data_IF_261835338156
#
_entry.id   IF_261835338156
#
_cell.length_a   1.000
_cell.length_b   1.000
_cell.length_c   1.000
_cell.angle_alpha   90.00
_cell.angle_beta   90.00
_cell.angle_gamma   90.00
#
_symmetry.space_group_name_H-M   'P 1'
#
loop_
_entity.id
_entity.type
_entity.pdbx_description
1 polymer ?
#
# COMPACT_ATOMS: atom_id res chain seq x y z
N UNK A 1 -1.99 12.02 13.40
CA UNK A 1 -1.13 10.31 13.17
C UNK A 1 -2.70 9.51 12.96
N UNK A 2 -2.78 8.71 11.82
CA UNK A 2 -4.04 7.91 11.45
C UNK A 2 -4.05 6.46 12.86
N UNK A 3 -4.99 6.55 13.76
CA UNK A 3 -5.39 4.98 14.10
C UNK A 3 -5.02 3.75 13.55
N UNK A 4 -5.02 3.41 12.48
CA UNK A 4 -4.58 2.88 11.99
C UNK A 4 -3.84 2.90 10.65
N UNK A 5 -2.70 3.33 10.43
CA UNK A 5 -1.79 3.59 9.65
C UNK A 5 -2.03 2.83 8.12
N UNK A 6 -1.33 3.13 7.00
CA UNK A 6 -2.05 2.18 5.91
C UNK A 6 -0.03 1.53 5.88
N UNK A 7 -0.67 0.39 5.51
CA UNK A 7 0.44 -0.72 5.30
C UNK A 7 0.49 -0.94 3.56
N UNK A 8 1.63 -1.11 3.42
CA UNK A 8 1.76 -1.56 1.70
C UNK A 8 1.61 -2.88 1.51
N UNK A 9 0.71 -3.69 0.47
CA UNK A 9 0.75 -4.19 -0.04
C UNK A 9 1.37 -5.28 -0.04
N UNK A 10 1.64 -6.46 0.26
CA UNK A 10 2.82 -7.53 0.27
C UNK A 10 2.79 -7.92 -1.26
N UNK A 11 2.03 -7.67 -2.01
CA UNK A 11 1.89 -8.43 -3.31
C UNK A 11 2.73 -6.66 -4.37
N UNK A 12 2.07 -5.81 -3.59
CA UNK A 12 3.21 -4.60 -4.52
C UNK A 12 4.61 -4.47 -4.19
N UNK A 13 5.31 -4.70 -2.91
CA UNK A 13 5.71 -4.61 -2.28
C UNK A 13 6.84 -6.03 -3.34
N UNK A 14 6.39 -7.45 -3.51
CA UNK A 14 6.76 -8.15 -4.09
C UNK A 14 7.27 -7.86 -5.87
N UNK A 15 5.88 -7.02 -6.14
CA UNK A 15 5.82 -6.76 -7.77
C UNK A 15 7.01 -5.84 -7.74
N UNK A 16 6.93 -4.74 -6.90
CA UNK A 16 8.18 -3.42 -7.44
C UNK A 16 9.73 -4.36 -7.12
N UNK A 17 9.85 -5.47 -6.14
CA UNK A 17 11.48 -6.18 -6.34
C UNK A 17 11.92 -6.97 -7.81
N UNK A 18 10.69 -7.35 -7.83
CA UNK A 18 10.81 -8.37 -9.10
C UNK A 18 10.65 -7.08 -10.66
N UNK A 19 9.82 -6.36 -10.08
CA UNK A 19 10.26 -5.49 -11.55
C UNK A 19 11.94 -4.82 -11.60
N UNK A 20 11.86 -5.05 -10.77
CA UNK A 20 13.39 -3.87 -10.61
C UNK A 20 14.76 -5.34 -11.09
N UNK A 21 14.51 -6.48 -10.48
CA UNK A 21 15.23 -7.83 -10.78
C UNK A 21 15.33 -8.66 -11.57
N UNK A 22 14.11 -8.75 -12.69
CA UNK A 22 13.81 -9.02 -13.93
C UNK A 22 12.91 -8.44 -14.79
N UNK A 23 12.63 -8.61 -15.90
CA UNK A 23 11.87 -8.55 -17.06
C UNK A 23 10.40 -8.85 -16.71
N UNK A 24 9.76 -8.31 -15.97
CA UNK A 24 8.21 -8.57 -16.08
C UNK A 24 7.64 -8.90 -17.41
N UNK A 25 6.52 -10.12 -16.79
CA UNK A 25 5.85 -10.25 -18.44
C UNK A 25 4.60 -9.18 -18.66
N UNK A 26 4.07 -9.01 -19.40
CA UNK A 26 3.33 -7.89 -19.70
C UNK A 26 2.35 -7.38 -18.85
N UNK A 27 1.74 -8.46 -18.49
CA UNK A 27 0.24 -9.16 -17.48
C UNK A 27 0.67 -8.11 -16.33
N UNK A 28 1.85 -8.99 -15.76
CA UNK A 28 2.32 -8.67 -14.32
C UNK A 28 2.93 -7.16 -14.44
N UNK A 29 3.63 -6.76 -15.54
CA UNK A 29 3.85 -5.13 -15.58
C UNK A 29 2.83 -4.36 -15.69
N UNK A 30 1.92 -4.39 -16.42
CA UNK A 30 0.55 -3.85 -16.15
C UNK A 30 -0.16 -3.48 -14.55
N UNK A 31 -0.15 -4.86 -13.96
CA UNK A 31 -0.85 -5.23 -12.56
C UNK A 31 -0.06 -4.48 -12.00
N UNK A 32 1.31 -4.53 -11.89
CA UNK A 32 1.87 -3.50 -11.05
C UNK A 32 2.23 -2.35 -10.91
N UNK A 33 2.21 -1.83 -12.31
CA UNK A 33 1.68 -0.31 -12.27
C UNK A 33 0.52 0.32 -11.79
N UNK A 34 -0.66 -0.67 -12.14
CA UNK A 34 -1.79 -0.22 -11.58
C UNK A 34 -2.26 -0.40 -10.26
N UNK A 35 -1.65 -1.43 -9.08
CA UNK A 35 -1.47 -1.45 -8.01
C UNK A 35 -0.41 -0.54 -7.40
N UNK A 36 0.66 -0.05 -7.93
CA UNK A 36 1.29 0.91 -7.48
C UNK A 36 0.85 2.59 -7.83
N UNK A 37 0.13 2.93 -8.92
CA UNK A 37 -0.17 4.27 -9.25
C UNK A 37 -1.72 4.29 -8.37
N UNK A 38 -1.99 2.93 -7.53
CA UNK A 38 -3.52 3.51 -6.79
C UNK A 38 -3.00 3.21 -5.68
N UNK A 39 -1.45 2.76 -5.01
CA UNK A 39 -1.26 2.86 -4.25
C UNK A 39 -0.95 4.45 -3.48
N UNK A 40 -0.34 4.70 -4.84
CA UNK A 40 0.15 6.00 -4.30
C UNK A 40 -0.74 6.89 -4.38
N UNK A 41 -1.95 6.89 -5.08
CA UNK A 41 -3.19 7.81 -4.49
C UNK A 41 -3.95 7.85 -3.04
N UNK A 42 -3.80 6.50 -2.93
CA UNK A 42 -4.64 6.56 -1.19
C UNK A 42 -3.53 7.13 -0.29
N UNK A 43 -2.09 6.63 -0.69
CA UNK A 43 -0.95 7.67 0.10
C UNK A 43 -1.24 8.99 0.41
N UNK A 44 -1.63 9.94 -0.93
CA UNK A 44 -1.91 11.09 -1.04
C UNK A 44 -3.11 11.93 -0.39
N UNK A 45 -4.35 10.61 -0.24
CA UNK A 45 -5.21 11.13 0.21
C UNK A 45 -5.08 10.90 2.19
N UNK A 46 -4.15 9.90 2.30
CA UNK A 46 -3.26 9.63 3.96
C UNK A 46 -2.77 11.05 4.48
N UNK A 47 -2.24 12.02 3.24
CA UNK A 47 -1.63 12.80 4.14
C UNK A 47 -2.82 14.53 3.95
N UNK A 48 -3.59 14.26 3.05
CA UNK A 48 -5.12 15.15 3.69
C UNK A 48 -5.75 14.73 5.10
N UNK A 49 -5.81 13.35 4.82
CA UNK A 49 -6.17 12.87 6.11
C UNK A 49 -5.68 13.00 7.96
N UNK A 50 -4.21 13.04 7.43
CA UNK A 50 -3.62 13.43 8.74
C UNK A 50 -3.80 15.24 8.98
N UNK A 51 -4.00 15.70 8.52
CA UNK A 51 -4.52 17.18 8.46
C UNK A 51 -5.64 17.63 9.29
N UNK A 52 -6.51 16.52 9.19
CA UNK A 52 -8.09 16.75 10.26
C UNK A 52 -7.11 17.56 11.46
N UNK A 53 -7.97 18.49 12.21
CA UNK A 53 -7.99 18.85 13.58
C UNK A 53 -8.83 18.57 14.36
N UNK A 54 -10.25 18.28 14.13
CA UNK A 54 -11.04 17.93 14.66
C UNK A 54 -10.89 16.12 15.01
N UNK A 55 -11.26 15.75 16.23
CA UNK A 55 -11.16 14.57 17.05
C UNK A 55 -11.49 13.20 16.01
N UNK A 56 -10.80 12.48 15.61
CA UNK A 56 -11.52 11.53 14.73
C UNK A 56 -10.06 10.09 14.98
N UNK A 57 -11.07 9.32 14.73
CA UNK A 57 -10.43 7.81 14.46
C UNK A 57 -9.97 7.71 12.90
N UNK A 58 -9.05 7.61 12.13
CA UNK A 58 -8.46 7.76 10.83
C UNK A 58 -7.83 6.06 10.77
N UNK A 59 -8.66 5.21 10.08
CA UNK A 59 -8.04 3.67 9.42
C UNK A 59 -7.90 3.39 8.39
N UNK A 60 -6.55 3.37 7.97
CA UNK A 60 -6.40 3.80 6.29
C UNK A 60 -6.06 1.84 5.64
N UNK A 61 -6.43 1.38 4.67
CA UNK A 61 -6.23 0.21 3.95
C UNK A 61 -7.18 -0.80 4.96
N UNK A 62 -8.23 -0.55 5.37
CA UNK A 62 -9.09 -1.84 5.80
C UNK A 62 -9.55 -3.12 5.03
N UNK A 63 -8.94 -4.07 4.62
CA UNK A 63 -9.72 -5.45 4.02
C UNK A 63 -10.35 -6.51 5.27
N UNK A 64 -11.99 -6.25 5.14
CA UNK A 64 -12.92 -6.90 6.18
C UNK A 64 -13.18 -7.97 4.90
N UNK A 65 -14.27 -8.90 5.86
CA UNK A 65 -15.15 -9.68 5.46
C UNK A 65 -16.14 -9.93 6.27
N UNK A 66 -17.64 -10.30 5.20
CA UNK A 66 -18.61 -10.37 6.15
C UNK A 66 -19.64 -11.06 5.07
N UNK A 67 -19.82 -12.28 5.74
CA UNK A 67 -20.51 -13.81 4.48
C UNK A 67 -20.16 -14.36 3.87
N UNK A 68 -18.45 -14.40 3.72
CA UNK A 68 -18.04 -14.70 2.86
C UNK A 68 -17.93 -13.72 1.56
N UNK A 69 -17.99 -12.52 1.83
CA UNK A 69 -17.78 -11.17 0.83
C UNK A 69 -16.93 -10.27 1.56
N UNK A 70 -15.29 -10.61 0.59
CA UNK A 70 -14.55 -9.55 0.84
C UNK A 70 -14.73 -8.31 0.52
N UNK A 71 -14.17 -7.20 1.17
CA UNK A 71 -14.16 -5.81 0.23
C UNK A 71 -13.28 -4.61 1.37
N UNK A 72 -12.52 -3.86 0.76
CA UNK A 72 -11.63 -2.88 1.14
C UNK A 72 -12.18 -1.34 1.42
N UNK A 73 -11.70 -0.98 2.51
CA UNK A 73 -11.93 0.34 2.64
C UNK A 73 -10.72 1.38 2.62
N UNK A 74 -10.75 1.99 1.27
CA UNK A 74 -9.11 2.73 0.96
C UNK A 74 -8.76 3.55 2.59
N UNK A 75 -9.92 4.62 3.24
CA UNK A 75 -10.01 5.36 4.07
C UNK A 75 -11.12 5.08 4.89
N UNK A 76 -11.42 4.99 6.29
CA UNK A 76 -12.28 6.09 7.04
C UNK A 76 -12.39 6.13 8.13
N UNK A 77 -12.70 7.04 8.33
CA UNK A 77 -12.94 8.56 8.99
C UNK A 77 -14.04 8.09 10.18
N UNK A 78 -13.82 7.78 11.25
CA UNK A 78 -14.55 7.71 12.38
C UNK A 78 -14.90 8.80 13.27
N UNK A 79 -16.08 9.66 13.40
CA UNK A 79 -16.89 10.54 14.07
C UNK A 79 -18.07 10.11 13.97
N UNK A 80 -19.35 10.78 14.80
CA UNK A 80 -20.49 10.50 14.77
C UNK A 80 -20.86 10.18 13.16
N UNK A 81 -20.62 10.42 12.39
CA UNK A 81 -20.44 10.13 11.28
C UNK A 81 -19.48 9.28 10.56
N UNK A 82 -19.49 8.09 9.59
CA UNK A 82 -18.97 7.42 9.29
C UNK A 82 -18.26 7.54 8.10
N UNK A 83 -17.08 8.49 8.01
CA UNK A 83 -16.96 8.68 6.54
C UNK A 83 -16.07 7.48 5.73
N UNK A 84 -16.78 6.85 4.55
CA UNK A 84 -16.10 5.89 4.40
C UNK A 84 -15.51 6.40 2.53
N UNK A 85 -14.52 6.51 2.11
CA UNK A 85 -13.49 6.89 0.78
C UNK A 85 -13.27 5.66 0.48
N UNK A 86 -13.23 5.67 -1.05
CA UNK A 86 -13.03 4.96 -2.40
C UNK A 86 -12.08 5.96 -3.04
N UNK A 87 -10.95 5.36 -2.86
CA UNK A 87 -9.55 6.41 -3.06
C UNK A 87 -9.32 5.87 -4.75
N UNK A 88 -9.32 6.77 -6.04
CA UNK A 88 -9.07 6.87 -7.45
C UNK A 88 -7.70 7.91 -7.97
N UNK A 89 -6.86 7.17 -8.10
CA UNK A 89 -5.97 7.93 -8.97
C UNK A 89 -5.54 8.18 -10.25
N UNK A 90 -7.23 7.78 -10.73
CA UNK A 90 -6.94 8.17 -12.55
C UNK A 90 -6.48 9.74 -12.89
N UNK A 91 -5.73 9.65 -14.19
CA UNK A 91 -5.45 10.82 -14.83
C UNK A 91 -5.83 11.04 -16.01
N UNK A 92 -6.06 12.41 -16.60
CA UNK A 92 -6.38 12.61 -17.81
C UNK A 92 -8.18 12.46 -17.96
N UNK A 93 -8.99 12.39 -19.18
CA UNK A 93 -10.18 12.31 -19.42
C UNK A 93 -11.19 11.39 -19.44
N UNK A 94 -11.99 11.07 -18.84
CA UNK A 94 -13.12 10.36 -18.61
C UNK A 94 -14.70 10.58 -18.77
N UNK A 95 -15.33 10.05 -19.47
CA UNK A 95 -16.87 10.43 -19.82
C UNK A 95 -17.54 9.02 -18.75
N UNK A 96 -19.08 10.14 -18.41
CA UNK A 96 -19.65 9.46 -17.77
C UNK A 96 -21.16 9.44 -18.34
N UNK A 97 -21.41 8.20 -18.92
CA UNK A 97 -22.50 8.05 -20.32
C UNK A 97 -23.30 7.13 -19.87
N UNK A 98 -24.66 7.44 -19.38
CA UNK A 98 -25.73 6.39 -19.43
C UNK A 98 -25.40 5.05 -18.38
N UNK A 99 -24.71 5.12 -17.37
CA UNK A 99 -24.09 4.76 -16.25
C UNK A 99 -22.98 4.15 -16.06
N UNK A 100 -21.87 4.31 -17.71
CA UNK A 100 -20.80 3.60 -18.00
C UNK A 100 -19.66 4.94 -17.56
N UNK A 101 -18.52 4.26 -17.32
CA UNK A 101 -17.55 5.04 -16.51
C UNK A 101 -16.34 4.49 -17.49
N UNK A 102 -15.96 5.58 -18.67
CA UNK A 102 -15.22 5.31 -19.80
C UNK A 102 -14.53 6.43 -19.79
N UNK A 103 -12.88 5.57 -20.13
CA UNK A 103 -11.90 6.47 -20.53
C UNK A 103 -11.62 6.99 -21.87
N UNK A 104 -11.06 8.03 -22.14
CA UNK A 104 -10.72 8.36 -23.41
C UNK A 104 -10.26 8.00 -24.77
N UNK A 105 -9.82 6.57 -23.84
CA UNK A 105 -9.63 5.31 -25.32
C UNK A 105 -10.64 5.19 -25.32
N UNK A 106 -11.80 5.21 -25.07
CA UNK A 106 -13.56 4.15 -25.00
C UNK A 106 -13.11 2.82 -24.34
N UNK A 107 -12.70 2.79 -23.83
CA UNK A 107 -12.28 1.58 -22.71
C UNK A 107 -13.31 1.62 -21.64
N UNK A 108 -14.41 0.78 -21.43
CA UNK A 108 -15.16 0.95 -20.10
C UNK A 108 -14.33 0.24 -19.11
N UNK A 109 -14.37 0.66 -18.22
CA UNK A 109 -14.38 1.09 -16.74
C UNK A 109 -15.05 0.48 -15.94
N UNK A 110 -15.01 -0.40 -14.82
CA UNK A 110 -15.31 -0.16 -14.40
C UNK A 110 -15.77 0.98 -13.09
N UNK A 111 -17.25 1.09 -12.92
CA UNK A 111 -17.64 1.88 -11.99
C UNK A 111 -17.76 2.00 -10.76
N UNK A 112 -16.60 3.16 -10.38
CA UNK A 112 -15.90 3.48 -9.05
C UNK A 112 -17.62 4.10 -7.94
N UNK A 113 -18.82 4.03 -8.49
CA UNK A 113 -20.05 4.28 -8.03
C UNK A 113 -20.57 2.92 -7.67
N UNK A 114 -20.66 1.96 -8.35
CA UNK A 114 -20.82 0.24 -7.91
C UNK A 114 -20.00 0.06 -6.58
N UNK A 115 -18.57 0.47 -7.10
CA UNK A 115 -17.82 -0.05 -6.06
C UNK A 115 -18.25 0.37 -4.81
N UNK A 116 -18.03 1.66 -4.76
CA UNK A 116 -18.61 2.25 -3.54
C UNK A 116 -19.81 1.89 -2.76
N UNK A 117 -21.25 1.42 -3.65
CA UNK A 117 -22.22 1.63 -2.85
C UNK A 117 -22.23 -0.14 -2.82
N UNK A 118 -21.03 -0.74 -3.02
CA UNK A 118 -20.99 -1.97 -2.41
C UNK A 118 -20.41 -2.24 -1.25
N UNK A 119 -19.49 -1.41 -0.93
CA UNK A 119 -18.34 -1.53 -0.24
C UNK A 119 -19.30 -0.53 1.14
N UNK A 120 -20.04 0.06 0.98
CA UNK A 120 -21.41 0.68 1.77
C UNK A 120 -21.85 0.14 2.03
N UNK A 121 -22.52 -1.11 1.59
CA UNK A 121 -23.44 -1.84 1.88
C UNK A 121 -22.96 -2.44 3.06
N UNK A 122 -22.41 -3.35 2.31
CA UNK A 122 -21.34 -4.11 3.43
C UNK A 122 -21.13 -3.74 4.42
N UNK A 123 -20.29 -2.78 4.80
CA UNK A 123 -19.93 -2.13 6.06
C UNK A 123 -21.34 -1.55 7.23
N UNK A 124 -22.11 -1.24 6.50
CA UNK A 124 -23.90 -0.79 6.85
C UNK A 124 -24.19 -2.36 7.79
N UNK A 125 -24.25 -3.49 7.31
CA UNK A 125 -24.29 -5.15 7.28
C UNK A 125 -23.71 -4.68 8.61
N UNK A 126 -22.56 -4.70 8.46
CA UNK A 126 -21.40 -5.25 9.42
C UNK A 126 -21.32 -4.22 10.42
N UNK A 127 -22.02 -3.05 10.41
CA UNK A 127 -21.94 -1.91 11.75
C UNK A 127 -23.76 -2.60 12.44
N UNK A 128 -24.12 -3.23 12.01
CA UNK A 128 -25.95 -3.71 12.08
C UNK A 128 -25.59 -5.12 13.10
N UNK A 129 -24.88 -5.95 12.23
CA UNK A 129 -24.77 -7.09 13.19
C UNK A 129 -23.78 -7.29 14.35
N UNK A 130 -22.60 -5.77 14.59
CA UNK A 130 -22.25 -5.61 15.71
C UNK A 130 -22.94 -5.15 16.81
N UNK A 131 -24.22 -4.43 16.41
CA UNK A 131 -24.66 -3.37 16.95
C UNK A 131 -24.32 -1.76 16.92
N UNK A 132 -24.05 -1.08 16.01
CA UNK A 132 -23.39 -0.26 15.74
C UNK A 132 -24.56 0.69 15.28
N UNK A 133 -24.66 2.30 15.51
CA UNK A 133 -25.65 2.64 15.01
C UNK A 133 -25.55 4.39 14.45
N UNK A 134 -23.94 4.36 13.93
CA UNK A 134 -23.52 4.89 13.36
C UNK A 134 -24.07 5.67 11.44
N UNK A 135 -24.63 6.83 11.31
CA UNK A 135 -24.65 7.10 9.68
C UNK A 135 -23.10 6.97 9.16
N UNK A 136 -23.38 6.56 7.69
CA UNK A 136 -22.09 6.13 7.24
C UNK A 136 -22.37 7.42 6.04
N UNK A 137 -21.44 7.77 5.18
CA UNK A 137 -21.55 9.43 4.19
C UNK A 137 -19.81 8.03 3.51
N UNK A 138 -20.62 7.93 2.49
CA UNK A 138 -19.38 6.88 1.12
C UNK A 138 -19.28 8.13 0.19
N UNK A 139 -17.95 8.31 -0.21
CA UNK A 139 -17.42 8.82 -1.28
C UNK A 139 -16.33 8.33 -2.51
N UNK A 140 -17.07 8.19 -3.69
CA UNK A 140 -15.54 8.26 -4.36
C UNK A 140 -14.87 9.57 -4.26
N UNK A 141 -13.02 9.42 -4.02
CA UNK A 141 -12.19 10.36 -4.15
C UNK A 141 -11.22 10.45 -5.57
N UNK A 142 -11.54 11.11 -6.56
CA UNK A 142 -10.88 11.43 -7.40
C UNK A 142 -9.51 11.91 -7.02
N UNK A 143 -8.11 11.45 -6.40
CA UNK A 143 -7.28 12.50 -6.26
C UNK A 143 -6.23 13.16 -6.70
N UNK A 144 -5.94 12.43 -8.07
CA UNK A 144 -4.91 13.48 -9.00
C UNK A 144 -5.39 14.27 -9.56
N UNK A 145 -4.77 15.93 -9.57
CA UNK A 145 -5.04 17.09 -9.94
C UNK A 145 -5.52 17.31 -11.53
N UNK A 146 -5.12 15.98 -12.15
CA UNK A 146 -5.65 16.24 -13.74
C UNK A 146 -6.40 15.19 -13.93
N UNK A 147 -6.95 15.36 -13.11
CA UNK A 147 -8.65 14.42 -13.17
C UNK A 147 -9.69 15.36 -13.74
N UNK A 148 -9.87 14.55 -15.15
CA UNK A 148 -11.16 15.50 -15.74
C UNK A 148 -12.58 14.40 -15.85
N UNK A 149 -13.76 14.79 -15.22
CA UNK A 149 -14.41 13.91 -15.92
C UNK A 149 -15.95 14.20 -16.30
N UNK A 150 -16.08 14.11 -18.08
CA UNK A 150 -17.06 14.72 -18.45
C UNK A 150 -18.32 13.97 -18.51
N UNK A 151 -19.86 14.72 -18.35
CA UNK A 151 -20.73 14.57 -18.28
C UNK A 151 -21.31 13.62 -17.07
N UNK A 152 -20.39 14.12 -16.26
CA UNK A 152 -20.24 13.95 -14.12
C UNK A 152 -22.16 13.72 -13.89
N UNK A 153 -22.33 12.87 -13.34
CA UNK A 153 -23.52 12.93 -12.96
C UNK A 153 -23.77 13.60 -11.78
N UNK A 154 -25.44 14.17 -11.25
CA UNK A 154 -25.48 15.06 -10.82
C UNK A 154 -25.98 14.25 -9.10
N UNK A 155 -25.65 15.08 -8.01
CA UNK A 155 -25.70 14.32 -6.56
C UNK A 155 -25.13 13.30 -6.33
N UNK A 156 -24.03 12.45 -7.34
CA UNK A 156 -23.77 11.15 -6.64
C UNK A 156 -22.69 11.82 -6.28
N UNK A 157 -22.38 10.61 -5.15
CA UNK A 157 -21.47 10.86 -3.88
C UNK A 157 -19.92 11.10 -4.58
N UNK A 158 -19.34 12.04 -5.24
CA UNK A 158 -18.07 12.16 -6.10
C UNK A 158 -17.15 13.53 -5.35
N UNK A 159 -16.28 13.36 -5.23
CA UNK A 159 -14.95 14.51 -4.24
C UNK A 159 -14.24 14.17 -5.75
N UNK A 160 -13.99 15.87 -6.16
CA UNK A 160 -13.52 15.78 -7.28
C UNK A 160 -11.87 16.56 -6.89
N UNK A 161 -10.69 16.42 -7.42
CA UNK A 161 -9.79 17.10 -7.27
C UNK A 161 -9.61 18.45 -6.32
N UNK A 162 -10.19 19.42 -6.94
CA UNK A 162 -10.32 20.80 -6.89
C UNK A 162 -11.50 20.92 -5.60
N UNK A 163 -12.74 19.90 -5.12
CA UNK A 163 -12.70 20.42 -4.04
C UNK A 163 -12.62 19.29 -2.73
N UNK A 164 -11.55 18.72 -2.75
CA UNK A 164 -10.70 18.09 -1.52
C UNK A 164 -10.63 19.03 -0.54
N UNK A 165 -9.95 20.00 -0.24
CA UNK A 165 -10.07 20.74 0.67
C UNK A 165 -11.12 21.71 1.19
N UNK A 166 -11.93 21.75 0.65
CA UNK A 166 -13.19 22.36 1.05
C UNK A 166 -14.21 21.10 1.54
N UNK A 167 -14.54 20.02 1.32
CA UNK A 167 -14.39 18.85 1.94
C UNK A 167 -13.91 18.02 3.48
N UNK A 168 -12.42 18.59 3.21
CA UNK A 168 -11.33 18.34 4.29
C UNK A 168 -12.10 19.23 5.57
N UNK A 169 -11.98 20.62 5.22
CA UNK A 169 -12.88 21.52 6.09
C UNK A 169 -14.51 21.47 6.60
N UNK A 170 -15.20 20.69 5.60
CA UNK A 170 -16.70 19.88 6.35
C UNK A 170 -16.45 19.13 7.59
N UNK A 171 -15.44 18.44 7.18
CA UNK A 171 -14.71 16.69 8.24
C UNK A 171 -14.59 17.87 9.41
N UNK A 172 -13.71 18.96 9.77
CA UNK A 172 -12.98 19.31 10.36
C UNK A 172 -14.27 20.93 11.18
N UNK A 173 -15.28 20.59 10.88
CA UNK A 173 -16.42 21.67 11.13
C UNK A 173 -17.11 20.77 12.61
N UNK A 174 -16.46 19.58 12.67
CA UNK A 174 -17.28 19.15 13.44
C UNK A 174 -16.27 19.05 14.64
N UNK A 175 -17.36 19.17 15.95
CA UNK A 175 -16.89 19.75 16.98
C UNK A 175 -17.31 19.01 18.11
N UNK A 176 -18.15 17.85 17.83
CA UNK A 176 -18.14 16.53 19.16
C UNK A 176 -17.02 16.14 19.39
N UNK A 177 -16.96 15.24 20.32
CA UNK A 177 -16.20 14.29 21.03
C UNK A 177 -15.70 12.55 20.26
N UNK A 178 -14.71 12.34 20.23
CA UNK A 178 -14.85 10.92 20.31
C UNK A 178 -14.68 9.94 21.73
N UNK A 179 -15.47 9.03 21.91
CA UNK A 179 -16.07 8.54 22.80
C UNK A 179 -15.25 7.11 22.72
N UNK A 180 -15.95 6.35 24.14
CA UNK A 180 -15.83 4.84 23.90
C UNK A 180 -16.50 4.09 23.13
N UNK A 181 -17.51 4.48 22.39
CA UNK A 181 -18.25 4.02 21.20
C UNK A 181 -17.28 3.84 20.02
N UNK A 182 -16.95 5.00 19.62
CA UNK A 182 -16.22 5.23 18.73
C UNK A 182 -14.84 4.50 18.62
N UNK A 183 -14.34 4.82 19.86
CA UNK A 183 -13.12 3.31 20.17
C UNK A 183 -13.20 2.15 20.12
N UNK A 184 -14.26 1.53 20.08
CA UNK A 184 -14.74 0.18 20.79
C UNK A 184 -14.91 -0.25 19.21
N UNK A 185 -15.54 0.44 18.32
CA UNK A 185 -15.89 0.12 16.99
C UNK A 185 -14.16 0.14 16.24
N UNK A 186 -13.62 1.07 15.86
CA UNK A 186 -12.45 0.93 15.49
C UNK A 186 -11.52 0.38 15.64
N UNK A 187 -11.10 -0.46 17.40
CA UNK A 187 -10.81 -1.53 17.82
C UNK A 187 -11.33 -2.70 16.81
N UNK A 188 -12.89 -3.05 17.14
CA UNK A 188 -13.31 -4.28 16.24
C UNK A 188 -12.74 -4.29 14.63
N UNK A 189 -13.00 -3.44 13.80
CA UNK A 189 -12.48 -3.12 12.77
C UNK A 189 -10.99 -3.03 12.10
N UNK A 190 -10.26 -2.76 13.16
CA UNK A 190 -9.01 -3.37 13.18
C UNK A 190 -8.75 -4.84 13.39
N UNK A 191 -9.26 -5.50 14.69
CA UNK A 191 -9.39 -6.64 14.95
C UNK A 191 -10.16 -7.51 13.92
N UNK A 192 -11.00 -7.32 12.42
CA UNK A 192 -11.38 -8.03 11.46
C UNK A 192 -10.73 -7.72 10.09
N UNK A 193 -9.76 -6.77 10.66
CA UNK A 193 -8.97 -6.24 9.40
C UNK A 193 -7.70 -7.89 8.42
N UNK A 194 -8.21 -7.98 7.60
CA UNK A 194 -7.08 -9.14 7.01
C UNK A 194 -6.05 -8.90 6.59
N UNK A 195 -4.94 -9.52 6.76
CA UNK A 195 -3.26 -8.97 6.64
C UNK A 195 -3.37 -9.17 5.24
N UNK A 196 -3.45 -9.98 4.44
CA UNK A 196 -3.32 -10.73 3.26
C UNK A 196 -4.49 -10.39 2.31
N UNK A 197 -4.18 -10.40 1.03
CA UNK A 197 -4.90 -10.25 -0.16
C UNK A 197 -5.52 -11.95 -0.66
N UNK A 198 -6.07 -12.55 -0.63
CA UNK A 198 -6.38 -14.03 -0.93
C UNK A 198 -6.23 -14.16 -2.64
N UNK A 199 -5.76 -13.32 -3.15
CA UNK A 199 -5.47 -13.69 -4.63
C UNK A 199 -3.93 -13.02 -5.37
N UNK A 200 -2.94 -12.83 -4.97
CA UNK A 200 -2.19 -12.09 -5.09
C UNK A 200 -1.80 -12.91 -6.82
N UNK A 201 -1.58 -11.73 -7.69
CA UNK A 201 -1.09 -12.20 -9.27
C UNK A 201 0.49 -11.49 -9.17
N UNK A 202 0.84 -12.67 -8.43
CA UNK A 202 2.54 -12.53 -8.78
C UNK A 202 2.71 -13.73 -10.08
N UNK A 203 3.39 -13.27 -10.86
CA UNK A 203 4.22 -14.31 -11.63
C UNK A 203 5.24 -14.86 -11.12
N UNK A 204 5.32 -16.44 -11.68
CA UNK A 204 6.21 -17.12 -11.55
C UNK A 204 8.02 -16.63 -11.63
N UNK A 205 8.58 -16.97 -10.50
CA UNK A 205 9.93 -16.36 -10.51
C UNK A 205 11.26 -17.26 -9.71
N UNK A 206 12.10 -17.64 -10.48
CA UNK A 206 13.45 -18.35 -9.57
C UNK A 206 14.30 -17.61 -8.93
N UNK A 207 15.00 -17.83 -8.25
CA UNK A 207 16.09 -17.43 -7.65
C UNK A 207 17.45 -17.20 -8.20
N UNK A 208 17.64 -18.21 -9.43
CA UNK A 208 19.03 -17.86 -10.55
C UNK A 208 18.74 -17.16 -11.16
N UNK A 209 17.56 -17.03 -11.55
CA UNK A 209 17.16 -15.19 -12.71
C UNK A 209 16.82 -14.35 -12.42
N UNK A 210 16.73 -14.11 -11.13
CA UNK A 210 16.57 -12.67 -10.69
C UNK A 210 18.40 -11.90 -10.50
N UNK A 211 18.44 -10.99 -11.01
CA UNK A 211 19.58 -10.25 -10.99
C UNK A 211 19.94 -9.91 -9.12
N UNK A 212 21.29 -9.96 -9.03
CA UNK A 212 21.29 -10.10 -7.94
C UNK A 212 22.18 -8.34 -8.00
N UNK A 213 22.26 -8.21 -6.61
CA UNK A 213 22.86 -6.83 -6.34
C UNK A 213 21.78 -5.66 -5.06
N UNK A 214 22.74 -5.01 -4.74
CA UNK A 214 21.65 -3.63 -3.95
C UNK A 214 20.69 -2.96 -4.91
N UNK A 215 19.89 -2.56 -4.57
CA UNK A 215 19.06 -1.48 -5.06
C UNK A 215 18.97 -0.56 -4.33
N UNK A 216 19.28 0.50 -5.27
CA UNK A 216 18.99 2.15 -4.22
C UNK A 216 17.99 2.02 -3.70
N UNK A 217 17.68 2.44 -2.49
CA UNK A 217 15.99 3.23 -2.11
C UNK A 217 15.35 3.73 -2.38
N UNK A 218 16.25 4.84 -3.27
CA UNK A 218 15.23 6.70 -3.57
C UNK A 218 14.78 5.74 -5.34
N UNK A 219 16.08 5.42 -5.96
CA UNK A 219 15.34 5.23 -7.51
C UNK A 219 15.24 3.73 -8.05
N UNK A 220 15.97 2.96 -7.57
CA UNK A 220 15.89 1.29 -7.19
C UNK A 220 16.63 1.27 -8.41
N UNK A 221 17.78 1.50 -9.07
CA UNK A 221 18.82 1.55 -9.62
C UNK A 221 19.94 0.67 -8.78
N UNK A 222 20.88 -0.01 -9.99
CA UNK A 222 21.59 -1.17 -9.33
C UNK A 222 23.03 -0.43 -9.54
N UNK A 223 23.03 0.91 -9.78
CA UNK A 223 24.07 1.46 -10.30
C UNK A 223 24.45 1.68 -8.80
N UNK A 224 24.97 1.05 -8.14
CA UNK A 224 25.17 1.35 -6.52
C UNK A 224 27.17 1.07 -6.53
N UNK A 225 27.51 2.08 -5.42
CA UNK A 225 29.32 1.27 -5.09
C UNK A 225 29.31 1.81 -3.83
N UNK A 226 30.30 0.75 -3.16
CA UNK A 226 30.49 0.91 -1.60
C UNK A 226 31.47 1.97 -1.55
N UNK A 227 31.50 3.28 -0.43
CA UNK A 227 31.98 4.39 -0.28
C UNK A 227 32.26 4.73 1.26
N UNK A 228 33.68 4.11 1.36
CA UNK A 228 33.83 3.85 3.12
C UNK A 228 32.82 2.88 3.62
N UNK A 229 31.52 3.40 4.41
CA UNK A 229 30.33 2.93 5.37
C UNK A 229 29.54 3.15 4.77
N UNK A 230 28.95 4.04 3.68
CA UNK A 230 27.85 3.50 2.62
C UNK A 230 27.97 3.26 1.26
N UNK A 231 26.94 3.13 0.95
CA UNK A 231 26.15 2.32 -0.10
C UNK A 231 25.74 3.68 -0.65
N UNK A 232 26.23 4.15 -2.06
CA UNK A 232 26.12 5.11 -2.74
C UNK A 232 25.35 5.04 -4.09
N UNK A 233 24.94 5.37 -4.57
CA UNK A 233 23.91 5.33 -5.88
C UNK A 233 24.71 6.37 -7.11
N UNK A 234 24.96 5.57 -7.98
CA UNK A 234 25.37 6.35 -8.64
C UNK A 234 24.57 7.39 -10.32
N UNK A 235 23.41 6.81 -9.75
CA UNK A 235 21.97 7.68 -11.04
C UNK A 235 21.94 8.63 -9.86
N UNK A 236 20.83 8.42 -9.12
CA UNK A 236 20.64 9.63 -8.01
C UNK A 236 21.70 10.47 -6.92
N UNK A 237 22.61 9.87 -6.76
CA UNK A 237 23.40 10.47 -5.26
C UNK A 237 23.04 10.12 -3.95
N UNK A 238 21.71 9.52 -4.18
CA UNK A 238 21.27 8.90 -3.13
C UNK A 238 22.10 7.96 -1.74
N UNK A 239 22.40 8.15 -0.47
CA UNK A 239 23.74 7.27 0.28
C UNK A 239 22.57 6.58 1.36
N UNK A 240 23.32 5.93 1.69
CA UNK A 240 22.18 4.93 2.53
C UNK A 240 23.43 4.41 3.64
N UNK A 241 23.35 3.68 4.65
CA UNK A 241 24.77 2.90 5.38
C UNK A 241 24.54 1.11 4.83
N UNK A 242 25.43 1.09 4.75
CA UNK A 242 26.00 -0.47 4.53
C UNK A 242 24.48 -1.34 5.56
N UNK A 243 25.17 -1.34 6.73
CA UNK A 243 23.96 -1.72 7.47
C UNK A 243 22.58 -2.24 6.97
N UNK A 244 22.68 -0.32 6.89
CA UNK A 244 20.52 -0.67 6.56
C UNK A 244 20.06 -1.35 5.06
N UNK A 245 21.26 -1.01 4.44
CA UNK A 245 21.05 -1.37 2.65
C UNK A 245 21.15 -3.35 2.74
N UNK A 246 22.01 -3.34 3.64
CA UNK A 246 22.48 -5.26 4.08
C UNK A 246 21.01 -5.73 4.28
N UNK A 247 20.13 -4.77 5.76
CA UNK A 247 19.06 -5.09 6.26
C UNK A 247 18.12 -5.20 5.37
N UNK A 248 17.94 -4.48 5.13
CA UNK A 248 16.97 -4.16 3.61
C UNK A 248 16.78 -5.20 2.66
N UNK A 249 17.95 -5.16 1.68
CA UNK A 249 18.10 -6.34 1.00
C UNK A 249 18.32 -7.91 1.45
N UNK A 250 18.02 -7.98 3.06
CA UNK A 250 17.70 -9.21 3.65
C UNK A 250 15.84 -9.47 3.85
N UNK A 251 15.62 -8.32 4.38
CA UNK A 251 13.81 -8.36 4.04
C UNK A 251 13.68 -8.53 3.06
N UNK A 252 13.78 -8.28 1.58
CA UNK A 252 13.48 -8.08 0.68
C UNK A 252 14.00 -10.02 0.02
N UNK A 253 14.58 -10.49 0.23
CA UNK A 253 15.06 -11.95 0.12
C UNK A 253 14.15 -13.03 0.79
N UNK A 254 13.85 -12.49 2.14
CA UNK A 254 13.06 -13.41 3.17
C UNK A 254 11.50 -13.14 2.49
N UNK A 255 11.01 -12.28 1.51
CA UNK A 255 9.92 -11.81 1.12
C UNK A 255 9.62 -12.77 -0.14
N UNK A 256 10.61 -12.35 -0.95
CA UNK A 256 10.70 -13.36 -2.21
C UNK A 256 10.84 -14.81 -2.00
N UNK A 257 11.79 -15.01 -1.21
CA UNK A 257 12.35 -16.55 -0.99
C UNK A 257 12.06 -16.81 0.68
N UNK A 258 10.89 -17.12 1.14
CA UNK A 258 10.50 -17.23 2.65
C UNK A 258 10.77 -18.34 2.97
N UNK A 259 11.24 -19.82 1.94
CA UNK A 259 11.86 -20.93 2.78
C UNK A 259 13.27 -21.14 2.50
N UNK A 260 14.22 -20.02 1.82
CA UNK A 260 15.75 -20.23 1.58
C UNK A 260 15.96 -19.54 3.02
N UNK A 261 16.92 -20.56 3.67
CA UNK A 261 17.99 -19.78 4.71
C UNK A 261 18.54 -18.87 4.21
N UNK A 262 18.92 -18.12 5.64
CA UNK A 262 19.60 -16.47 5.48
C UNK A 262 20.85 -17.08 5.80
N UNK A 263 21.75 -17.23 4.67
CA UNK A 263 22.90 -17.33 5.38
C UNK A 263 24.33 -16.78 5.01
N UNK A 264 25.49 -15.80 5.53
CA UNK A 264 26.28 -15.22 5.08
C UNK A 264 26.66 -14.90 3.28
N UNK A 265 26.24 -16.55 2.91
CA UNK A 265 27.38 -16.51 1.34
C UNK A 265 26.23 -16.17 0.67
N UNK A 266 24.14 -16.55 0.77
CA UNK A 266 23.41 -15.89 0.34
C UNK A 266 23.47 -14.87 0.27
N UNK A 267 23.51 -13.99 1.52
CA UNK A 267 23.44 -12.73 1.93
C UNK A 267 24.47 -12.24 0.49
N UNK A 268 25.13 -12.34 0.50
CA UNK A 268 26.55 -11.90 -0.12
C UNK A 268 26.32 -12.02 -1.54
N UNK A 269 25.76 -13.11 -1.93
CA UNK A 269 25.44 -13.63 -3.55
C UNK A 269 24.05 -12.54 -3.78
N UNK A 270 23.02 -12.17 -2.81
CA UNK A 270 22.27 -11.43 -3.02
C UNK A 270 22.72 -9.67 -3.47
N UNK A 271 23.18 -9.43 -2.85
CA UNK A 271 24.02 -8.19 -2.77
C UNK A 271 25.02 -8.19 -3.66
N UNK A 272 24.73 -9.14 -4.41
CA UNK A 272 25.98 -8.70 -5.86
C UNK A 272 27.29 -8.68 -5.62
N UNK A 273 27.95 -8.98 -4.10
CA UNK A 273 29.10 -9.01 -4.06
C UNK A 273 29.80 -8.13 -3.34
N UNK A 274 29.07 -6.37 -3.91
CA UNK A 274 30.09 -5.27 -3.47
C UNK A 274 30.01 -5.43 -1.68
N UNK A 275 29.31 -6.19 -0.73
CA UNK A 275 29.84 -5.79 0.92
C UNK A 275 30.44 -7.38 0.74
N UNK A 276 31.64 -7.40 1.56
CA UNK A 276 32.34 -8.44 1.94
C UNK A 276 31.41 -9.22 3.41
N UNK A 277 31.71 -10.48 3.46
CA UNK A 277 31.79 -11.48 4.62
C UNK A 277 31.33 -11.07 5.58
N UNK A 278 32.26 -10.42 5.93
CA UNK A 278 32.70 -10.19 7.20
C UNK A 278 31.96 -9.05 7.70
N UNK A 279 31.71 -7.93 6.84
CA UNK A 279 30.52 -7.00 7.37
C UNK A 279 29.38 -7.76 6.96
N UNK A 280 29.02 -8.91 6.52
CA UNK A 280 27.65 -9.26 6.20
C UNK A 280 27.10 -9.90 7.78
N UNK A 281 29.03 -11.05 7.90
CA UNK A 281 28.51 -11.46 9.37
C UNK A 281 28.32 -10.94 10.49
N UNK A 282 28.57 -9.82 10.61
CA UNK A 282 28.78 -8.51 11.29
C UNK A 282 27.27 -8.33 11.87
N UNK A 283 26.53 -7.54 10.79
CA UNK A 283 25.55 -6.93 10.60
C UNK A 283 24.24 -8.43 10.78
N UNK A 284 24.48 -9.56 10.13
CA UNK A 284 23.46 -10.61 10.71
C UNK A 284 23.80 -10.82 11.44
N UNK A 285 24.54 -10.72 12.38
CA UNK A 285 25.02 -11.16 13.76
C UNK A 285 24.06 -10.33 14.68
N UNK A 286 24.05 -8.88 14.51
CA UNK A 286 23.81 -7.79 14.97
C UNK A 286 22.56 -8.03 15.25
N UNK A 287 21.76 -8.63 14.23
CA UNK A 287 20.07 -8.25 14.10
C UNK A 287 19.03 -9.19 14.08
N UNK A 288 19.89 -10.27 13.81
CA UNK A 288 18.81 -11.93 13.76
C UNK A 288 19.61 -12.69 14.66
N UNK A 289 19.00 -14.03 15.29
CA UNK A 289 19.45 -14.96 15.85
C UNK A 289 20.19 -16.15 15.09
N UNK A 290 20.84 -16.40 15.05
CA UNK A 290 21.70 -17.53 14.67
C UNK A 290 21.63 -19.02 14.92
N UNK A 291 21.36 -19.67 14.29
CA UNK A 291 20.81 -21.32 14.10
C UNK A 291 21.67 -22.18 13.79
N UNK A 292 21.90 -23.63 14.25
CA UNK A 292 22.64 -24.14 13.61
C UNK A 292 24.16 -24.23 13.87
N UNK A 293 25.12 -25.62 13.22
CA UNK A 293 26.26 -25.46 13.59
C UNK A 293 27.36 -25.50 12.57
N UNK A 294 28.51 -24.94 12.06
CA UNK A 294 29.23 -25.28 10.97
C UNK A 294 28.33 -24.93 9.91
N UNK A 295 28.47 -25.78 8.74
CA UNK A 295 28.25 -25.55 7.39
C UNK A 295 26.56 -25.56 7.11
N UNK A 296 25.46 -25.86 8.66
CA UNK A 296 24.42 -25.77 8.95
C UNK A 296 23.72 -24.44 9.35
N UNK A 297 24.79 -23.56 9.29
CA UNK A 297 24.13 -22.10 10.58
C UNK A 297 23.94 -21.49 9.40
N UNK A 298 22.63 -20.83 9.86
CA UNK A 298 21.69 -20.33 9.23
C UNK A 298 21.19 -19.00 10.16
N UNK A 299 20.65 -18.27 9.47
CA UNK A 299 20.03 -16.77 10.80
C UNK A 299 18.54 -16.58 10.42
N UNK A 300 17.54 -16.34 11.97
CA UNK A 300 16.36 -16.12 11.81
C UNK A 300 16.09 -15.05 12.50
#
# INVERSE_FOLDING_TARGET
MAYKPREERKEITILRSLHARMELPEEGKWNYLKLNKGFEGEVMFDLLTEKLQSECFILNGLLLELNNSKFQIDTLVIQDTLYLFDVKNHEGDYYYEKGDFISKSKKLMNNPLDQLKRCETLLRQLLQKYGFKLPVEAWVVFINPEFTLYQAPKHEPIIYPTQLNTFMKKINMWTGKINGKHKKLADLLISMHLVESPYPRIPTYEYEVLRKGIICSSCQSFLVSVTGRKVVCGDCGCEESIDTSVLRSVKELRLLFPDRKITTKVVQEWCGGIVTKDIIRRILNQNYKANGFGRWYYYE
#
